data_IF_927576688912
#
_entry.id   IF_927576688912
#
_cell.length_a   1.000
_cell.length_b   1.000
_cell.length_c   1.000
_cell.angle_alpha   90.00
_cell.angle_beta   90.00
_cell.angle_gamma   90.00
#
_symmetry.space_group_name_H-M   'P 1'
#
loop_
_entity.id
_entity.type
_entity.pdbx_description
1 polymer ?
#
# COMPACT_ATOMS: atom_id res chain seq x y z
N UNK A 1 -54.77 -30.98 -23.42
CA UNK A 1 -55.04 -32.60 -22.87
C UNK A 1 -56.60 -32.20 -22.44
N UNK A 2 -57.66 -32.84 -22.81
CA UNK A 2 -59.61 -32.90 -22.00
C UNK A 2 -59.05 -34.75 -21.77
N UNK A 3 -59.70 -34.85 -20.61
CA UNK A 3 -59.83 -35.84 -19.99
C UNK A 3 -61.33 -35.53 -19.44
N UNK A 4 -62.14 -36.29 -20.06
CA UNK A 4 -63.97 -37.03 -19.94
C UNK A 4 -63.95 -37.71 -19.05
N UNK A 5 -64.52 -37.07 -18.07
CA UNK A 5 -65.18 -38.62 -17.14
C UNK A 5 -66.71 -38.41 -16.79
N UNK A 6 -67.54 -39.04 -17.97
CA UNK A 6 -68.89 -39.51 -17.23
C UNK A 6 -68.89 -40.12 -16.12
N UNK A 7 -69.61 -39.28 -14.81
CA UNK A 7 -69.94 -40.21 -13.88
C UNK A 7 -71.59 -40.61 -13.69
N UNK A 8 -72.07 -41.77 -13.54
CA UNK A 8 -73.36 -42.11 -13.74
C UNK A 8 -73.35 -42.94 -12.40
N UNK A 9 -73.95 -42.20 -11.38
CA UNK A 9 -74.65 -43.00 -10.16
C UNK A 9 -73.44 -43.43 -9.25
N UNK A 10 -72.96 -42.31 -8.38
CA UNK A 10 -72.55 -42.92 -6.80
C UNK A 10 -72.88 -41.48 -5.98
N UNK A 11 -72.94 -41.76 -4.77
CA UNK A 11 -73.52 -41.22 -3.38
C UNK A 11 -72.23 -40.91 -3.14
N UNK A 12 -71.55 -39.37 -3.16
CA UNK A 12 -70.92 -38.76 -2.13
C UNK A 12 -71.06 -38.32 -0.98
N UNK A 13 -70.59 -38.95 0.03
CA UNK A 13 -70.83 -38.59 1.35
C UNK A 13 -69.23 -37.29 1.54
N UNK A 14 -69.28 -36.76 1.62
CA UNK A 14 -68.53 -35.84 1.39
C UNK A 14 -68.88 -35.38 3.21
N UNK A 15 -67.86 -35.57 4.19
CA UNK A 15 -67.87 -34.86 5.72
C UNK A 15 -67.29 -33.43 5.47
N UNK A 16 -67.86 -32.20 6.01
CA UNK A 16 -68.02 -30.88 5.79
C UNK A 16 -66.35 -30.48 5.76
N UNK A 17 -65.93 -29.72 4.74
CA UNK A 17 -65.55 -28.38 4.39
C UNK A 17 -65.85 -27.54 2.72
N UNK A 18 -66.20 -28.35 1.94
CA UNK A 18 -66.36 -27.51 0.73
C UNK A 18 -68.27 -27.69 1.04
N UNK A 19 -68.76 -26.27 1.16
CA UNK A 19 -70.14 -26.11 0.99
C UNK A 19 -70.77 -25.98 -0.07
N UNK A 20 -71.07 -27.88 -0.60
CA UNK A 20 -71.91 -27.81 -1.92
C UNK A 20 -73.09 -28.59 -1.00
N UNK A 21 -74.40 -28.02 -1.53
CA UNK A 21 -75.60 -28.46 -1.08
C UNK A 21 -76.01 -29.44 -1.59
N UNK A 22 -76.46 -30.67 -0.99
CA UNK A 22 -76.79 -32.18 -1.45
C UNK A 22 -77.46 -32.07 -2.42
N UNK A 23 -77.12 -32.69 -3.12
CA UNK A 23 -77.86 -32.93 -4.88
C UNK A 23 -78.96 -33.79 -4.67
N UNK A 24 -80.07 -33.49 -4.81
CA UNK A 24 -81.18 -34.72 -5.13
C UNK A 24 -81.50 -35.39 -6.13
N UNK A 25 -81.17 -36.74 -6.87
CA UNK A 25 -81.18 -37.57 -7.36
C UNK A 25 -81.97 -37.62 -8.90
N UNK A 26 -81.58 -36.15 -9.92
CA UNK A 26 -82.03 -36.73 -10.87
C UNK A 26 -81.60 -35.16 -11.69
N UNK A 27 -79.86 -34.75 -11.19
CA UNK A 27 -79.35 -33.54 -11.99
C UNK A 27 -78.03 -34.56 -12.31
N UNK A 28 -78.03 -33.88 -13.70
CA UNK A 28 -76.59 -34.29 -14.82
C UNK A 28 -76.18 -33.31 -14.63
N UNK A 29 -74.75 -33.23 -14.01
CA UNK A 29 -73.62 -32.71 -14.23
C UNK A 29 -73.04 -32.99 -14.97
N UNK A 30 -72.21 -32.06 -15.68
CA UNK A 30 -70.92 -31.58 -16.40
C UNK A 30 -69.80 -31.63 -16.29
N UNK A 31 -68.75 -32.12 -15.33
CA UNK A 31 -67.81 -31.73 -15.11
C UNK A 31 -66.38 -31.23 -16.07
N UNK A 32 -66.03 -30.08 -16.85
CA UNK A 32 -64.72 -30.44 -17.77
C UNK A 32 -63.52 -29.57 -17.22
N UNK A 33 -62.80 -30.44 -17.11
CA UNK A 33 -61.39 -30.39 -16.76
C UNK A 33 -60.66 -29.60 -17.68
N UNK A 34 -60.66 -28.44 -17.72
CA UNK A 34 -59.43 -27.70 -18.84
C UNK A 34 -58.06 -27.17 -17.89
N UNK A 35 -57.04 -27.93 -18.93
CA UNK A 35 -55.89 -27.15 -18.30
C UNK A 35 -54.98 -26.59 -18.96
N UNK A 36 -55.09 -25.42 -18.94
CA UNK A 36 -54.99 -24.21 -20.19
C UNK A 36 -53.18 -24.21 -20.08
N UNK A 37 -53.20 -23.78 -21.54
CA UNK A 37 -51.64 -24.87 -21.96
C UNK A 37 -50.48 -23.58 -21.26
N UNK A 38 -50.78 -22.33 -21.71
CA UNK A 38 -50.20 -21.42 -20.90
C UNK A 38 -49.31 -21.20 -19.74
N UNK A 39 -49.32 -22.54 -18.99
CA UNK A 39 -48.67 -22.58 -17.90
C UNK A 39 -47.78 -23.60 -18.31
N UNK A 40 -47.29 -24.12 -19.51
CA UNK A 40 -46.15 -24.46 -19.90
C UNK A 40 -44.93 -23.71 -20.96
N UNK A 41 -45.09 -22.54 -21.07
CA UNK A 41 -44.07 -21.70 -21.50
C UNK A 41 -42.94 -21.53 -20.68
N UNK A 42 -41.73 -21.72 -20.65
CA UNK A 42 -40.99 -21.71 -19.90
C UNK A 42 -40.45 -20.29 -20.37
N UNK A 43 -40.62 -19.57 -18.95
CA UNK A 43 -39.73 -17.91 -18.35
C UNK A 43 -38.80 -18.68 -17.73
N UNK A 44 -38.05 -17.58 -17.78
CA UNK A 44 -36.04 -17.66 -18.13
C UNK A 44 -35.64 -17.43 -16.43
N UNK A 45 -36.81 -17.08 -15.30
CA UNK A 45 -37.20 -16.89 -14.15
C UNK A 45 -37.94 -17.68 -13.07
N UNK A 46 -37.78 -18.84 -13.17
CA UNK A 46 -38.66 -19.41 -11.69
C UNK A 46 -39.90 -19.14 -11.82
N UNK A 47 -40.90 -19.72 -12.49
CA UNK A 47 -42.52 -19.67 -12.19
C UNK A 47 -42.74 -20.14 -11.12
N UNK A 48 -43.50 -19.04 -10.39
CA UNK A 48 -44.61 -19.57 -9.70
C UNK A 48 -45.52 -20.60 -10.19
N UNK A 49 -45.78 -21.51 -9.62
CA UNK A 49 -47.33 -22.57 -10.17
C UNK A 49 -48.23 -21.89 -10.20
N UNK A 50 -48.98 -22.01 -11.53
CA UNK A 50 -50.21 -20.89 -12.17
C UNK A 50 -50.87 -22.22 -11.44
N UNK A 51 -52.16 -21.78 -10.38
CA UNK A 51 -53.51 -22.20 -9.97
C UNK A 51 -54.19 -23.03 -11.27
N UNK A 52 -54.27 -24.15 -11.09
CA UNK A 52 -55.13 -25.23 -11.84
C UNK A 52 -56.54 -24.44 -11.94
N UNK A 53 -57.47 -24.25 -12.56
CA UNK A 53 -58.87 -23.65 -12.28
C UNK A 53 -59.58 -24.92 -12.65
N UNK A 54 -60.46 -25.32 -12.50
CA UNK A 54 -61.49 -26.88 -12.27
C UNK A 54 -62.98 -25.67 -12.61
N UNK A 55 -63.04 -25.65 -13.68
CA UNK A 55 -64.97 -25.36 -14.05
C UNK A 55 -65.82 -26.36 -14.11
N UNK A 56 -66.67 -25.86 -12.79
CA UNK A 56 -68.09 -26.74 -13.05
C UNK A 56 -69.03 -26.64 -13.40
N UNK A 57 -69.72 -26.95 -14.66
CA UNK A 57 -70.67 -26.33 -15.16
C UNK A 57 -71.73 -27.91 -14.90
N UNK A 58 -72.91 -26.76 -14.08
CA UNK A 58 -74.39 -27.51 -13.28
C UNK A 58 -75.50 -26.84 -14.01
N UNK A 59 -76.50 -27.70 -13.92
CA UNK A 59 -77.81 -27.66 -14.46
C UNK A 59 -78.80 -28.10 -13.52
N UNK A 60 -79.14 -27.31 -12.69
CA UNK A 60 -79.57 -27.24 -11.24
C UNK A 60 -81.68 -27.63 -12.32
N UNK A 61 -82.23 -28.27 -12.11
CA UNK A 61 -83.80 -28.40 -12.80
C UNK A 61 -84.83 -27.35 -12.08
N UNK A 62 -84.10 -26.61 -10.90
CA UNK A 62 -85.08 -25.35 -10.82
C UNK A 62 -84.21 -24.25 -10.92
N UNK A 63 -83.39 -24.00 -11.46
CA UNK A 63 -83.10 -22.81 -12.30
C UNK A 63 -82.91 -22.92 -13.95
N UNK A 64 -83.66 -21.90 -14.61
CA UNK A 64 -83.40 -22.28 -16.37
C UNK A 64 -81.85 -22.06 -16.38
N UNK A 65 -80.75 -20.97 -15.51
CA UNK A 65 -79.80 -20.48 -15.90
C UNK A 65 -78.72 -21.43 -15.75
N UNK A 66 -77.67 -21.72 -16.51
CA UNK A 66 -76.34 -22.98 -16.31
C UNK A 66 -75.63 -22.15 -15.17
N UNK A 67 -75.15 -23.01 -13.67
CA UNK A 67 -74.48 -22.10 -12.97
C UNK A 67 -73.03 -22.62 -12.83
N UNK A 68 -72.46 -21.68 -12.90
CA UNK A 68 -70.78 -21.78 -12.69
C UNK A 68 -70.44 -22.05 -11.51
N UNK A 69 -69.84 -22.99 -11.33
CA UNK A 69 -68.62 -22.73 -10.02
C UNK A 69 -67.57 -23.03 -10.46
N UNK A 70 -66.33 -21.94 -10.04
CA UNK A 70 -64.78 -22.25 -10.48
C UNK A 70 -64.03 -22.42 -9.27
N UNK A 71 -63.42 -23.60 -9.04
CA UNK A 71 -62.69 -23.66 -7.99
C UNK A 71 -61.20 -23.64 -8.55
N UNK A 72 -60.25 -23.26 -7.34
CA UNK A 72 -58.78 -22.79 -7.95
C UNK A 72 -57.94 -24.14 -7.30
N UNK A 73 -57.19 -25.00 -7.75
CA UNK A 73 -56.12 -25.67 -6.68
C UNK A 73 -55.09 -25.22 -6.87
N UNK A 74 -54.40 -24.46 -5.71
CA UNK A 74 -53.16 -23.79 -5.47
C UNK A 74 -52.04 -25.18 -5.43
N UNK A 75 -51.47 -25.28 -6.97
CA UNK A 75 -50.16 -26.06 -6.60
C UNK A 75 -49.40 -25.99 -6.02
N UNK A 76 -49.04 -26.75 -4.10
CA UNK A 76 -47.92 -26.14 -3.65
C UNK A 76 -46.70 -26.83 -4.22
N UNK A 77 -46.24 -26.62 -5.15
CA UNK A 77 -44.67 -27.57 -5.60
C UNK A 77 -44.01 -27.11 -4.12
N UNK A 78 -43.84 -28.64 -3.14
CA UNK A 78 -43.06 -28.21 -2.31
C UNK A 78 -41.49 -28.67 -3.00
N UNK A 79 -40.84 -27.25 -3.36
CA UNK A 79 -39.90 -26.72 -3.80
C UNK A 79 -38.97 -27.16 -2.38
N UNK A 80 -38.29 -28.28 -2.01
CA UNK A 80 -37.16 -28.57 -0.72
C UNK A 80 -35.88 -27.63 -1.02
N UNK A 81 -36.35 -26.70 0.09
CA UNK A 81 -34.77 -26.06 -0.01
C UNK A 81 -33.73 -25.97 0.27
N UNK A 82 -32.86 -25.77 -0.80
CA UNK A 82 -31.33 -26.17 -0.92
C UNK A 82 -30.76 -26.32 0.35
N UNK A 83 -31.04 -26.16 1.51
CA UNK A 83 -30.53 -26.28 2.76
C UNK A 83 -31.16 -27.53 3.39
N UNK A 84 -32.03 -28.20 2.94
CA UNK A 84 -32.64 -29.58 2.99
C UNK A 84 -32.41 -30.39 2.05
N UNK A 85 -31.30 -30.39 0.91
CA UNK A 85 -31.11 -31.06 0.32
C UNK A 85 -29.61 -31.49 0.41
N UNK A 86 -28.76 -30.33 0.61
CA UNK A 86 -26.95 -30.50 1.10
C UNK A 86 -27.27 -29.46 2.13
N UNK A 87 -25.73 -29.84 2.95
CA UNK A 87 -24.95 -29.33 3.84
C UNK A 87 -23.68 -28.56 2.98
N UNK A 88 -23.93 -27.47 3.06
CA UNK A 88 -22.61 -27.10 1.89
C UNK A 88 -21.71 -26.03 3.21
N UNK A 89 -20.63 -26.41 3.46
CA UNK A 89 -19.26 -25.90 4.51
C UNK A 89 -18.11 -25.22 3.51
N UNK A 90 -17.36 -24.28 3.73
CA UNK A 90 -16.35 -24.05 3.38
C UNK A 90 -15.42 -23.72 4.55
N UNK A 91 -13.94 -24.31 3.80
CA UNK A 91 -13.00 -24.91 5.15
C UNK A 91 -11.42 -24.00 4.14
N UNK A 92 -10.91 -23.04 4.74
CA UNK A 92 -9.95 -22.41 4.34
C UNK A 92 -8.54 -22.95 5.11
N UNK A 93 -7.97 -23.26 4.33
CA UNK A 93 -6.07 -23.43 4.72
C UNK A 93 -5.55 -22.15 5.28
N UNK A 94 -5.73 -21.12 4.86
CA UNK A 94 -5.06 -19.83 5.09
C UNK A 94 -5.62 -18.11 5.51
N UNK A 95 -5.31 -17.86 6.06
CA UNK A 95 -6.47 -16.13 6.51
C UNK A 95 -5.67 -15.51 5.76
N UNK A 96 -4.76 -15.46 4.91
CA UNK A 96 -4.46 -14.20 4.12
C UNK A 96 -3.66 -14.72 2.96
N UNK A 97 -4.14 -14.23 1.91
CA UNK A 97 -3.79 -14.89 0.58
C UNK A 97 -2.56 -13.64 -0.07
N UNK A 98 -1.68 -14.04 -0.42
CA UNK A 98 -0.54 -13.38 -0.87
C UNK A 98 0.01 -13.80 -2.51
N UNK A 99 0.56 -12.58 -3.06
CA UNK A 99 0.82 -13.07 -4.54
C UNK A 99 2.13 -14.54 -4.44
N UNK A 100 2.85 -14.93 -3.17
CA UNK A 100 3.78 -15.62 -2.84
C UNK A 100 2.91 -16.93 -2.26
N UNK A 101 1.76 -16.64 -1.78
CA UNK A 101 1.83 -17.69 -1.04
C UNK A 101 -0.71 -17.68 -1.59
N UNK A 102 -0.39 -18.82 -2.36
CA UNK A 102 -1.75 -18.84 -3.24
C UNK A 102 -2.71 -19.53 -2.09
N UNK A 103 -4.34 -18.95 -1.84
CA UNK A 103 -4.75 -19.97 -0.78
C UNK A 103 -5.52 -21.16 -1.32
N UNK A 104 -5.97 -21.46 -0.42
CA UNK A 104 -6.72 -23.30 -0.51
C UNK A 104 -8.44 -22.93 0.11
N UNK A 105 -9.42 -23.48 -0.82
CA UNK A 105 -10.98 -23.36 0.21
C UNK A 105 -11.50 -24.82 -0.34
N UNK A 106 -11.76 -25.11 0.45
CA UNK A 106 -12.52 -26.30 0.55
C UNK A 106 -14.08 -26.07 0.48
N UNK A 107 -14.60 -26.67 -0.44
CA UNK A 107 -16.03 -26.61 -0.54
C UNK A 107 -16.51 -28.25 0.22
N UNK A 108 -16.69 -28.50 0.88
CA UNK A 108 -17.09 -29.62 1.41
C UNK A 108 -18.56 -29.74 1.74
N UNK A 109 -19.58 -30.51 0.27
CA UNK A 109 -20.84 -30.42 0.20
C UNK A 109 -21.22 -31.96 0.83
N UNK A 110 -22.38 -32.08 2.13
CA UNK A 110 -22.55 -33.26 2.37
C UNK A 110 -24.19 -33.41 1.99
N UNK A 111 -24.25 -34.65 1.49
CA UNK A 111 -25.94 -34.70 0.63
C UNK A 111 -26.49 -35.34 1.98
N UNK A 112 -28.26 -34.55 1.95
CA UNK A 112 -28.36 -35.04 3.03
C UNK A 112 -30.13 -36.23 2.16
N UNK A 113 -29.63 -36.19 1.09
CA UNK A 113 -30.61 -37.47 0.63
C UNK A 113 -30.34 -38.62 0.99
N UNK A 114 -31.51 -39.41 0.58
CA UNK A 114 -31.41 -41.06 0.49
C UNK A 114 -31.03 -41.43 -0.91
N UNK A 115 -30.53 -40.15 -2.06
CA UNK A 115 -30.31 -40.75 -3.54
C UNK A 115 -29.23 -40.03 -3.42
N UNK A 116 -28.07 -40.15 -4.65
CA UNK A 116 -26.93 -39.58 -4.97
C UNK A 116 -27.13 -38.43 -5.94
N UNK A 117 -26.51 -37.81 -5.23
CA UNK A 117 -26.13 -36.08 -5.41
C UNK A 117 -25.59 -35.83 -6.55
N UNK A 118 -25.73 -35.22 -7.29
CA UNK A 118 -24.14 -34.61 -8.46
C UNK A 118 -24.05 -33.42 -8.40
N UNK A 119 -22.79 -33.23 -7.83
CA UNK A 119 -22.37 -31.60 -7.57
C UNK A 119 -22.13 -31.04 -9.21
N UNK A 120 -22.21 -29.91 -9.89
CA UNK A 120 -22.21 -29.34 -11.30
C UNK A 120 -20.78 -28.66 -11.01
N UNK A 121 -20.69 -27.94 -11.84
CA UNK A 121 -19.19 -26.95 -11.84
C UNK A 121 -19.72 -26.03 -10.74
N UNK A 122 -18.51 -26.11 -9.94
CA UNK A 122 -18.45 -24.78 -8.75
C UNK A 122 -18.24 -23.46 -9.12
N UNK A 123 -18.50 -22.31 -9.56
CA UNK A 123 -18.38 -21.21 -9.96
C UNK A 123 -18.31 -20.53 -8.71
N UNK A 124 -17.49 -19.38 -8.92
CA UNK A 124 -17.12 -18.07 -7.70
C UNK A 124 -17.57 -16.98 -8.31
N UNK A 125 -17.79 -15.90 -8.02
CA UNK A 125 -18.37 -14.43 -7.83
C UNK A 125 -17.00 -14.16 -7.02
N UNK A 126 -15.97 -13.57 -7.06
CA UNK A 126 -15.40 -12.55 -6.83
C UNK A 126 -14.65 -11.11 -7.18
N UNK A 127 -14.10 -10.60 -6.46
CA UNK A 127 -13.47 -9.86 -7.05
C UNK A 127 -12.50 -9.41 -8.25
N UNK A 128 -12.26 -8.48 -9.19
CA UNK A 128 -11.71 -9.08 -10.46
C UNK A 128 -10.17 -8.98 -9.90
N UNK A 129 -9.76 -9.04 -9.09
CA UNK A 129 -8.23 -8.87 -8.97
C UNK A 129 -8.31 -10.29 -8.19
N UNK A 130 -9.08 -11.64 -8.31
CA UNK A 130 -8.54 -12.96 -7.26
C UNK A 130 -9.18 -13.71 -8.73
N UNK A 131 -7.89 -14.66 -9.06
CA UNK A 131 -8.46 -15.71 -10.02
C UNK A 131 -8.56 -16.99 -8.95
N UNK A 132 -9.55 -17.65 -9.48
CA UNK A 132 -10.04 -19.13 -9.04
C UNK A 132 -10.65 -19.67 -9.53
N UNK A 133 -9.38 -21.13 -9.83
CA UNK A 133 -9.51 -22.28 -10.41
C UNK A 133 -11.04 -23.01 -10.00
N UNK A 134 -12.02 -23.27 -11.40
CA UNK A 134 -13.16 -24.12 -11.09
C UNK A 134 -12.80 -25.31 -10.51
N UNK A 135 -13.33 -26.31 -9.76
CA UNK A 135 -13.45 -27.50 -9.61
C UNK A 135 -14.61 -28.36 -10.39
N UNK A 136 -13.97 -29.52 -11.23
CA UNK A 136 -15.22 -30.09 -11.39
C UNK A 136 -15.52 -30.86 -10.55
N UNK A 137 -17.14 -30.63 -10.92
CA UNK A 137 -18.02 -31.68 -9.71
C UNK A 137 -18.09 -32.90 -9.91
N UNK A 138 -18.47 -33.56 -9.12
CA UNK A 138 -18.54 -35.39 -8.93
C UNK A 138 -19.83 -35.19 -7.98
N UNK A 139 -20.29 -36.69 -8.57
CA UNK A 139 -21.14 -37.82 -8.11
C UNK A 139 -21.07 -37.72 -6.20
N UNK A 140 -21.87 -37.55 -5.09
CA UNK A 140 -21.64 -37.94 -3.86
C UNK A 140 -23.06 -38.91 -3.40
N UNK A 141 -22.39 -40.23 -2.70
CA UNK A 141 -23.31 -40.79 -2.86
C UNK A 141 -24.67 -40.21 -1.37
N UNK A 142 -25.58 -41.14 -1.29
CA UNK A 142 -26.60 -41.19 -0.40
C UNK A 142 -25.96 -40.31 0.98
N UNK A 143 -26.16 -40.02 1.76
CA UNK A 143 -25.52 -39.77 3.21
C UNK A 143 -23.94 -39.29 3.14
N UNK A 144 -23.51 -39.42 2.20
CA UNK A 144 -22.10 -39.13 1.96
C UNK A 144 -21.35 -37.58 1.67
N UNK A 145 -20.53 -37.45 1.88
CA UNK A 145 -19.72 -35.71 1.61
C UNK A 145 -19.03 -36.31 0.79
N UNK A 146 -18.45 -35.28 0.28
CA UNK A 146 -17.20 -34.72 -0.97
C UNK A 146 -16.91 -33.46 -0.67
N UNK A 147 -15.40 -33.37 -0.90
CA UNK A 147 -14.19 -32.13 -0.61
C UNK A 147 -14.00 -31.72 -2.41
N UNK A 148 -14.34 -30.19 -2.48
CA UNK A 148 -13.98 -30.04 -3.79
C UNK A 148 -13.07 -28.78 -3.46
N UNK A 149 -11.66 -28.80 -3.99
CA UNK A 149 -10.61 -28.19 -3.61
C UNK A 149 -10.58 -26.95 -4.91
N UNK A 150 -10.51 -25.53 -4.33
CA UNK A 150 -10.55 -24.31 -5.43
C UNK A 150 -9.40 -23.53 -4.74
N UNK A 151 -8.53 -23.48 -5.98
CA UNK A 151 -7.52 -22.99 -5.72
C UNK A 151 -7.52 -21.16 -6.24
N UNK A 152 -7.12 -20.14 -4.92
CA UNK A 152 -6.95 -18.70 -4.47
C UNK A 152 -6.33 -18.24 -5.27
N UNK A 153 -6.06 -17.30 -6.33
CA UNK A 153 -4.66 -16.47 -6.54
C UNK A 153 -5.42 -15.49 -6.98
N UNK A 154 -3.95 -14.15 -6.71
CA UNK A 154 -3.98 -12.57 -6.90
C UNK A 154 -3.21 -12.61 -8.28
N UNK A 155 -3.55 -11.55 -8.98
CA UNK A 155 -3.27 -11.00 -10.08
C UNK A 155 -1.88 -10.05 -9.97
N UNK A 156 -1.44 -10.47 -8.98
CA UNK A 156 -0.05 -9.75 -8.42
C UNK A 156 -0.35 -8.02 -7.66
N UNK A 157 -0.87 -7.21 -8.44
CA UNK A 157 -1.10 -5.80 -7.69
C UNK A 157 -2.67 -6.09 -7.26
N UNK A 158 -3.27 -5.31 -5.86
CA UNK A 158 -3.94 -5.43 -5.36
C UNK A 158 -4.38 -4.68 -4.11
N UNK A 159 -5.51 -4.36 -3.79
CA UNK A 159 -5.82 -3.65 -2.92
C UNK A 159 -6.18 -4.48 -1.32
N UNK A 160 -5.44 -4.16 -0.68
CA UNK A 160 -5.19 -4.72 0.50
C UNK A 160 -6.28 -4.46 1.37
N UNK A 161 -6.80 -5.67 1.76
CA UNK A 161 -7.91 -5.79 2.72
C UNK A 161 -9.00 -7.12 2.58
N UNK A 162 -10.15 -7.22 3.20
CA UNK A 162 -11.18 -8.14 3.35
C UNK A 162 -12.33 -7.82 2.82
N UNK A 163 -12.24 -9.10 1.86
CA UNK A 163 -13.22 -9.43 0.54
C UNK A 163 -13.82 -10.34 0.79
N UNK A 164 -15.19 -10.18 0.43
CA UNK A 164 -16.27 -11.45 0.45
C UNK A 164 -16.17 -12.17 -0.95
N UNK A 165 -15.75 -13.40 -0.94
CA UNK A 165 -16.31 -14.62 -2.42
C UNK A 165 -17.36 -15.38 -1.74
N UNK A 166 -18.18 -15.43 -3.21
CA UNK A 166 -19.71 -16.27 -3.34
C UNK A 166 -19.13 -17.48 -3.66
N UNK A 167 -19.39 -18.71 -3.47
CA UNK A 167 -19.39 -19.92 -4.08
C UNK A 167 -20.77 -19.90 -5.08
N UNK A 168 -21.24 -20.69 -6.08
CA UNK A 168 -22.05 -20.74 -6.48
C UNK A 168 -21.99 -22.56 -6.69
N UNK A 169 -22.45 -23.25 -5.58
CA UNK A 169 -22.55 -24.54 -5.93
C UNK A 169 -23.87 -24.53 -6.77
N UNK A 170 -23.93 -25.68 -7.76
CA UNK A 170 -24.84 -25.63 -8.72
C UNK A 170 -24.99 -27.32 -8.30
N UNK A 171 -26.04 -28.14 -7.63
CA UNK A 171 -27.02 -29.24 -7.64
C UNK A 171 -27.76 -29.66 -8.07
N UNK A 172 -27.71 -31.18 -8.34
CA UNK A 172 -28.71 -31.72 -9.25
C UNK A 172 -28.74 -33.21 -8.86
N UNK A 173 -30.41 -33.73 -8.80
CA UNK A 173 -30.57 -35.15 -8.19
C UNK A 173 -31.77 -35.74 -8.94
N UNK A 174 -31.77 -36.97 -8.94
CA UNK A 174 -33.38 -37.94 -9.56
C UNK A 174 -33.81 -37.17 -8.67
N UNK A 175 -35.30 -37.23 -9.50
CA UNK A 175 -36.45 -37.61 -8.66
C UNK A 175 -37.66 -38.36 -9.86
N UNK A 176 -39.03 -38.44 -9.02
CA UNK A 176 -39.71 -39.63 -9.44
C UNK A 176 -40.51 -38.68 -10.60
N UNK A 177 -40.10 -37.54 -10.99
CA UNK A 177 -40.67 -36.59 -11.85
C UNK A 177 -40.12 -35.98 -12.83
N UNK A 178 -38.76 -36.41 -13.21
CA UNK A 178 -37.69 -36.19 -13.44
C UNK A 178 -35.83 -35.64 -12.60
N UNK A 179 -34.86 -34.76 -13.40
CA UNK A 179 -33.61 -34.60 -11.94
C UNK A 179 -34.72 -32.87 -12.09
N UNK A 180 -34.27 -32.86 -10.88
CA UNK A 180 -34.64 -31.41 -10.19
C UNK A 180 -32.89 -30.84 -10.13
N UNK A 181 -33.02 -29.69 -9.98
CA UNK A 181 -31.58 -28.73 -9.85
C UNK A 181 -31.87 -28.05 -8.61
N UNK A 182 -30.85 -26.98 -7.42
CA UNK A 182 -30.73 -25.79 -6.61
C UNK A 182 -29.35 -25.55 -7.19
N UNK A 183 -29.52 -24.56 -6.47
CA UNK A 183 -27.78 -23.97 -6.52
C UNK A 183 -27.40 -22.97 -4.87
N UNK A 184 -26.87 -23.27 -4.25
CA UNK A 184 -27.08 -23.35 -3.43
C UNK A 184 -25.59 -21.92 -2.78
N UNK A 185 -25.29 -20.77 -2.98
CA UNK A 185 -24.91 -19.68 -2.65
C UNK A 185 -23.97 -19.68 -1.34
N UNK A 186 -22.62 -19.80 -0.94
CA UNK A 186 -22.22 -19.62 -0.07
C UNK A 186 -21.07 -18.93 0.13
N UNK A 187 -21.15 -17.60 1.16
CA UNK A 187 -20.09 -16.44 1.19
C UNK A 187 -19.05 -16.95 1.30
N UNK A 188 -17.83 -16.33 1.68
CA UNK A 188 -16.81 -16.71 1.77
C UNK A 188 -15.78 -15.46 2.08
N UNK A 189 -15.33 -15.06 3.71
CA UNK A 189 -13.99 -13.75 3.73
C UNK A 189 -12.92 -13.80 3.46
N UNK A 190 -12.54 -13.65 2.66
CA UNK A 190 -10.91 -13.95 2.31
C UNK A 190 -10.34 -12.48 2.42
N UNK A 191 -8.77 -13.04 3.26
CA UNK A 191 -7.99 -11.09 4.00
C UNK A 191 -6.91 -11.27 2.26
N UNK A 192 -6.83 -10.41 1.71
CA UNK A 192 -6.01 -10.39 1.03
C UNK A 192 -4.59 -9.70 0.93
N UNK A 193 -4.08 -10.05 1.20
CA UNK A 193 -2.19 -9.01 1.77
C UNK A 193 -1.02 -8.89 0.56
N UNK A 194 -0.52 -8.37 0.91
CA UNK A 194 0.85 -7.73 0.30
C UNK A 194 2.11 -8.66 1.10
N UNK A 195 2.58 -9.87 0.22
CA UNK A 195 3.87 -10.81 1.05
C UNK A 195 4.59 -10.20 1.94
N UNK A 196 5.44 -8.73 1.66
CA UNK A 196 6.23 -8.26 2.19
C UNK A 196 5.88 -6.93 3.50
N UNK A 197 4.83 -6.65 3.22
CA UNK A 197 4.16 -5.82 4.01
C UNK A 197 3.66 -5.97 5.27
N UNK A 198 3.09 -6.61 5.77
CA UNK A 198 2.73 -7.05 7.46
C UNK A 198 4.41 -7.57 8.26
N UNK A 199 4.72 -7.93 8.05
CA UNK A 199 6.20 -8.75 8.31
C UNK A 199 7.14 -7.38 8.79
N UNK A 200 7.36 -6.58 7.61
CA UNK A 200 8.19 -5.59 7.88
C UNK A 200 7.79 -4.24 8.54
N UNK A 201 6.41 -3.72 8.63
CA UNK A 201 6.01 -3.13 9.59
C UNK A 201 5.82 -3.42 10.45
N UNK A 202 5.90 -4.27 11.44
CA UNK A 202 5.79 -5.14 12.36
C UNK A 202 7.41 -4.93 13.07
N UNK A 203 7.96 -5.10 12.35
CA UNK A 203 9.33 -5.12 12.56
C UNK A 203 9.89 -4.05 12.67
N UNK A 204 10.10 -3.23 11.76
CA UNK A 204 10.00 -1.14 11.54
C UNK A 204 9.14 -0.61 12.80
N UNK A 205 8.42 -1.46 13.48
CA UNK A 205 6.66 -0.64 14.08
C UNK A 205 6.62 0.89 13.41
N UNK A 206 6.61 0.62 12.04
CA UNK A 206 6.06 1.66 11.12
C UNK A 206 4.61 1.80 11.04
N UNK A 207 3.48 2.66 11.66
CA UNK A 207 2.06 2.31 11.77
C UNK A 207 1.57 1.89 9.96
N UNK A 208 1.89 2.72 8.97
CA UNK A 208 2.00 2.25 7.97
C UNK A 208 2.51 1.93 6.58
N UNK A 209 2.11 1.23 5.91
CA UNK A 209 3.37 1.68 4.74
C UNK A 209 3.26 2.80 3.50
N UNK A 210 2.02 3.54 4.19
CA UNK A 210 2.03 5.02 3.90
C UNK A 210 3.19 5.99 4.39
N UNK A 211 3.89 5.78 5.41
CA UNK A 211 4.39 6.46 6.47
C UNK A 211 6.18 5.74 6.24
N UNK A 212 6.20 4.86 5.29
CA UNK A 212 7.64 4.23 5.07
C UNK A 212 8.70 4.62 4.29
N UNK A 213 7.89 5.14 2.95
CA UNK A 213 9.27 5.65 2.19
C UNK A 213 9.76 6.93 2.94
N UNK A 214 9.23 7.70 3.53
CA UNK A 214 9.70 8.84 3.69
C UNK A 214 10.84 8.64 5.44
N UNK A 215 10.28 7.70 5.98
CA UNK A 215 11.28 7.11 7.31
C UNK A 215 12.23 6.38 6.74
N UNK A 216 12.33 5.91 5.30
CA UNK A 216 13.50 5.41 4.49
C UNK A 216 14.24 6.30 4.37
N UNK A 217 13.75 6.99 3.94
CA UNK A 217 14.57 8.44 3.37
C UNK A 217 15.25 9.36 4.59
N UNK A 218 14.64 9.19 5.79
CA UNK A 218 15.27 9.73 6.88
C UNK A 218 16.63 9.00 6.87
N UNK A 219 16.42 7.65 7.58
CA UNK A 219 16.86 7.29 7.86
C UNK A 219 18.30 6.50 7.29
N UNK A 220 18.15 6.42 5.89
CA UNK A 220 18.97 6.59 5.18
C UNK A 220 20.06 7.49 4.38
N UNK A 221 19.62 8.82 5.01
CA UNK A 221 20.23 9.96 5.29
C UNK A 221 21.07 10.12 6.40
N UNK A 222 20.86 9.57 7.59
CA UNK A 222 21.17 10.03 8.63
C UNK A 222 22.57 8.71 8.61
N UNK A 223 22.06 7.61 8.29
CA UNK A 223 23.32 6.59 7.69
C UNK A 223 24.35 6.81 7.03
N UNK A 224 23.80 7.81 5.46
CA UNK A 224 25.13 7.88 4.65
C UNK A 224 25.96 9.37 5.52
N UNK A 225 25.29 9.67 6.19
CA UNK A 225 25.58 11.16 6.65
C UNK A 225 26.66 10.32 7.67
N UNK A 226 26.61 9.59 8.62
CA UNK A 226 27.54 8.82 9.87
C UNK A 226 28.52 8.75 9.27
N UNK A 227 28.04 7.60 7.92
CA UNK A 227 29.24 6.76 6.83
C UNK A 227 30.32 7.78 6.54
N UNK A 228 29.57 9.11 6.15
CA UNK A 228 30.59 9.70 5.03
C UNK A 228 31.82 10.67 6.36
N UNK A 229 31.04 10.49 7.76
CA UNK A 229 31.95 11.04 8.76
C UNK A 229 32.98 10.19 9.35
N UNK A 230 32.17 8.68 9.12
CA UNK A 230 33.46 7.89 9.32
C UNK A 230 34.59 7.40 8.44
N UNK A 231 33.96 7.65 7.14
CA UNK A 231 34.86 7.52 5.71
C UNK A 231 36.01 8.46 5.88
N UNK A 232 35.90 9.84 6.77
CA UNK A 232 36.96 10.74 6.87
C UNK A 232 37.30 11.10 8.18
N UNK A 233 37.53 9.93 8.44
CA UNK A 233 38.03 10.01 10.29
C UNK A 233 37.41 10.57 11.30
N UNK A 234 36.44 10.82 11.59
CA UNK A 234 35.48 11.58 12.37
C UNK A 234 34.89 10.65 12.89
N UNK A 235 34.55 10.42 14.38
CA UNK A 235 34.01 10.16 15.11
C UNK A 235 32.15 9.60 14.48
N UNK A 236 31.62 8.95 15.18
CA UNK A 236 30.13 8.77 14.24
C UNK A 236 29.45 9.83 15.22
N UNK A 237 28.94 10.73 14.64
CA UNK A 237 27.60 11.77 15.50
C UNK A 237 26.65 11.08 15.75
N UNK A 238 26.19 12.15 16.89
CA UNK A 238 24.16 12.07 17.61
C UNK A 238 23.62 12.20 16.05
N UNK A 239 22.25 10.91 16.36
CA UNK A 239 21.51 10.85 15.41
C UNK A 239 20.86 12.78 15.21
N UNK A 240 20.55 13.10 14.45
CA UNK A 240 20.06 14.44 13.95
C UNK A 240 18.47 14.18 13.87
N UNK A 241 17.99 13.03 13.99
CA UNK A 241 16.59 12.90 13.97
C UNK A 241 16.31 11.59 14.58
N UNK A 242 15.72 11.86 15.97
CA UNK A 242 15.11 10.37 16.52
C UNK A 242 13.91 9.60 16.39
N UNK A 243 13.77 8.89 16.05
CA UNK A 243 12.55 7.86 15.46
C UNK A 243 11.37 8.12 16.39
N UNK A 244 11.86 9.13 17.83
CA UNK A 244 10.90 8.52 19.10
C UNK A 244 10.11 9.84 19.01
N UNK A 245 10.61 11.50 18.13
CA UNK A 245 10.66 12.82 18.30
C UNK A 245 9.54 12.84 17.25
N UNK A 246 8.15 13.49 17.58
CA UNK A 246 7.50 14.36 16.70
C UNK A 246 7.75 14.98 15.31
N UNK A 247 9.08 15.49 15.68
CA UNK A 247 9.28 16.13 14.46
C UNK A 247 9.78 14.94 13.00
N UNK A 248 10.15 13.99 14.21
CA UNK A 248 10.52 12.78 12.78
C UNK A 248 9.43 12.17 11.99
N UNK A 249 8.24 12.37 12.52
CA UNK A 249 7.21 11.83 12.23
C UNK A 249 6.67 12.26 10.82
N UNK A 250 7.05 13.71 11.38
CA UNK A 250 6.34 14.88 10.60
C UNK A 250 6.94 15.10 9.45
N UNK A 251 8.28 14.89 9.26
CA UNK A 251 8.72 14.70 8.34
C UNK A 251 8.75 13.61 7.17
N UNK A 252 8.98 12.66 8.06
CA UNK A 252 8.49 11.05 7.14
C UNK A 252 7.28 11.43 6.63
N UNK A 253 6.01 11.81 7.20
CA UNK A 253 4.79 11.99 6.84
C UNK A 253 5.07 12.99 5.46
N UNK A 254 5.59 14.01 5.40
CA UNK A 254 5.47 14.61 4.59
C UNK A 254 6.27 14.33 3.36
N UNK A 255 7.50 13.67 3.48
CA UNK A 255 8.06 13.26 2.58
C UNK A 255 7.58 11.91 1.81
N UNK A 256 6.83 10.97 2.64
CA UNK A 256 5.95 9.88 1.95
C UNK A 256 4.70 10.72 1.17
N UNK A 257 4.50 11.24 1.38
CA UNK A 257 3.13 12.53 0.57
C UNK A 257 3.63 12.73 -0.28
N UNK A 258 5.45 13.61 -0.24
CA UNK A 258 6.14 14.09 -2.01
C UNK A 258 6.02 12.79 -2.74
N UNK A 259 6.95 11.26 -2.29
CA UNK A 259 7.10 10.04 -2.72
C UNK A 259 5.93 9.88 -3.68
N UNK A 260 4.67 9.78 -3.18
CA UNK A 260 3.53 9.05 -3.71
C UNK A 260 3.08 10.33 -5.22
N UNK A 261 3.50 11.26 -5.19
CA UNK A 261 3.37 12.29 -5.91
C UNK A 261 4.24 12.46 -7.30
N UNK A 262 5.34 12.35 -6.75
CA UNK A 262 6.50 12.21 -7.80
C UNK A 262 6.52 10.55 -8.27
N UNK A 263 6.49 9.22 -7.95
CA UNK A 263 6.64 7.92 -7.96
C UNK A 263 5.04 7.98 -9.17
N UNK A 264 5.42 7.56 -10.42
CA UNK A 264 4.86 7.08 -11.87
C UNK A 264 3.59 6.20 -11.41
N UNK A 265 3.68 5.24 -10.66
CA UNK A 265 2.48 4.62 -10.40
C UNK A 265 1.44 4.29 -9.17
N UNK A 266 0.80 4.47 -9.20
CA UNK A 266 -0.40 4.62 -7.83
C UNK A 266 0.07 3.31 -6.66
N UNK A 267 0.56 3.60 -6.22
CA UNK A 267 1.08 2.49 -4.75
C UNK A 267 0.09 2.60 -3.57
N UNK A 268 -0.96 4.22 -3.84
CA UNK A 268 -1.59 4.37 -2.61
C UNK A 268 -2.96 3.39 -2.41
N UNK A 269 -3.38 3.11 -3.41
CA UNK A 269 -4.69 2.42 -4.15
C UNK A 269 -4.49 0.62 -4.28
N UNK A 270 -3.31 0.57 -5.15
CA UNK A 270 -3.21 -0.89 -5.62
C UNK A 270 -2.01 -0.85 -6.01
N UNK A 271 -1.26 -1.74 -4.98
CA UNK A 271 -0.15 -2.30 -5.35
C UNK A 271 0.59 -3.72 -5.04
N UNK A 272 2.03 -4.25 -5.67
CA UNK A 272 2.20 -5.43 -5.53
C UNK A 272 3.50 -5.30 -4.86
N UNK A 273 3.65 -7.06 -4.59
CA UNK A 273 5.73 -7.18 -4.04
C UNK A 273 6.17 -6.25 -4.40
N UNK A 274 6.18 -6.22 -5.49
CA UNK A 274 7.26 -5.38 -7.02
C UNK A 274 7.74 -4.02 -6.61
N UNK A 275 6.11 -3.06 -6.62
CA UNK A 275 6.04 -2.05 -6.43
C UNK A 275 6.12 -1.37 -5.53
N UNK A 276 6.30 -2.08 -3.93
CA UNK A 276 6.89 -2.16 -2.60
C UNK A 276 8.07 -2.25 -2.65
N UNK A 277 8.42 -2.72 -3.60
CA UNK A 277 10.32 -2.84 -3.64
C UNK A 277 10.80 -1.94 -4.10
N UNK A 278 10.18 -1.46 -4.99
CA UNK A 278 10.99 -0.50 -6.10
C UNK A 278 10.46 0.84 -5.35
N UNK A 279 9.46 1.21 -4.44
CA UNK A 279 9.16 2.45 -3.46
C UNK A 279 10.54 2.49 -2.57
N UNK A 280 10.59 1.31 -2.02
CA UNK A 280 12.10 1.07 -0.95
C UNK A 280 13.46 1.59 -1.44
N UNK A 281 13.65 0.91 -2.54
CA UNK A 281 14.56 1.18 -2.72
C UNK A 281 15.04 2.23 -3.28
N UNK A 282 14.15 3.37 -4.24
CA UNK A 282 13.81 4.63 -4.67
C UNK A 282 13.82 5.71 -3.46
N UNK A 283 13.35 5.32 -2.30
CA UNK A 283 13.30 6.21 -1.28
C UNK A 283 14.68 5.78 -0.60
N UNK A 284 15.20 5.19 -0.43
CA UNK A 284 16.29 4.72 0.34
C UNK A 284 17.85 5.49 -0.39
N UNK A 285 17.62 5.06 -1.90
CA UNK A 285 18.58 5.89 -2.55
C UNK A 285 18.45 7.39 -3.02
N UNK A 286 17.10 7.88 -2.88
CA UNK A 286 17.26 9.63 -2.56
C UNK A 286 17.49 10.09 -1.49
N UNK A 287 17.37 9.12 -0.27
CA UNK A 287 18.06 9.67 0.59
C UNK A 287 18.88 9.78 1.39
N UNK A 288 19.62 8.43 1.14
CA UNK A 288 21.56 8.72 0.50
C UNK A 288 21.87 9.59 -0.23
N UNK A 289 21.43 10.06 -1.20
CA UNK A 289 22.39 11.16 -3.14
C UNK A 289 21.79 12.06 -1.86
N UNK A 290 21.02 12.64 -1.43
CA UNK A 290 20.76 14.00 -0.81
C UNK A 290 21.31 14.60 0.32
N UNK A 291 21.62 13.91 1.46
CA UNK A 291 22.55 13.25 2.19
C UNK A 291 24.10 13.44 1.74
N UNK A 292 24.50 12.59 1.28
CA UNK A 292 25.62 12.58 0.13
C UNK A 292 26.19 14.04 -0.33
N UNK A 293 24.90 14.40 -1.12
CA UNK A 293 25.04 15.61 -2.05
C UNK A 293 25.36 17.01 -0.60
N UNK A 294 24.28 17.24 0.00
CA UNK A 294 24.79 18.55 1.02
C UNK A 294 25.71 18.10 1.68
N UNK A 295 26.16 16.67 2.55
CA UNK A 295 27.32 16.66 2.86
C UNK A 295 28.50 16.92 2.28
N UNK A 296 28.62 16.65 1.04
CA UNK A 296 29.75 17.09 0.09
C UNK A 296 29.83 18.83 -0.22
N UNK A 297 28.77 19.26 -0.90
CA UNK A 297 28.70 20.36 -0.87
C UNK A 297 29.00 21.30 0.61
N UNK A 298 28.77 20.81 1.54
CA UNK A 298 28.55 21.77 2.77
C UNK A 298 29.97 21.57 2.99
N UNK A 299 30.63 20.66 3.23
CA UNK A 299 32.11 20.43 3.66
C UNK A 299 33.16 21.14 2.24
N UNK A 300 33.34 20.99 1.49
CA UNK A 300 33.41 21.95 0.30
C UNK A 300 33.41 23.41 0.17
N UNK A 301 32.20 24.08 0.50
CA UNK A 301 31.66 25.16 1.41
C UNK A 301 32.33 25.93 2.05
N UNK A 302 32.62 24.64 3.40
CA UNK A 302 33.10 25.43 5.08
C UNK A 302 34.38 24.90 5.18
N UNK A 303 34.58 23.73 4.78
CA UNK A 303 36.17 23.02 5.75
C UNK A 303 36.93 23.08 4.45
N UNK A 304 38.11 23.86 5.28
CA UNK A 304 39.66 24.56 5.08
C UNK A 304 39.50 22.81 3.70
N UNK A 305 40.85 22.81 2.82
CA UNK A 305 41.47 22.04 2.18
C UNK A 305 43.35 22.13 1.87
N UNK A 306 44.09 21.28 1.98
CA UNK A 306 45.30 21.78 1.55
C UNK A 306 45.38 22.33 0.30
N UNK A 307 44.93 22.37 -0.59
CA UNK A 307 44.65 23.33 -1.78
C UNK A 307 44.61 24.76 -1.85
N UNK A 308 43.24 24.85 -0.78
CA UNK A 308 42.93 25.99 -0.56
C UNK A 308 44.35 27.20 -0.54
N UNK A 309 43.78 28.35 -1.84
CA UNK A 309 44.42 29.66 -1.73
C UNK A 309 43.80 30.51 -0.72
N UNK A 310 45.02 31.61 -0.38
CA UNK A 310 44.77 32.61 1.32
C UNK A 310 43.04 33.28 0.89
N UNK A 311 42.87 33.75 -0.26
CA UNK A 311 41.44 34.44 -0.24
C UNK A 311 40.22 32.97 -0.28
N UNK A 312 40.97 32.45 -0.38
CA UNK A 312 39.62 30.73 -0.04
C UNK A 312 39.26 30.62 1.15
N UNK A 313 40.51 30.88 1.75
CA UNK A 313 39.85 30.54 3.31
C UNK A 313 39.91 31.35 3.73
N UNK A 314 39.72 32.89 3.76
CA UNK A 314 39.10 34.35 3.96
C UNK A 314 37.89 33.79 4.05
N UNK A 315 37.09 33.80 2.39
CA UNK A 315 35.84 33.53 2.46
C UNK A 315 35.64 32.29 2.97
N UNK A 316 35.77 31.15 3.76
CA UNK A 316 35.49 29.72 3.81
C UNK A 316 35.51 30.37 5.45
N UNK A 317 36.41 31.08 6.38
CA UNK A 317 36.09 31.74 7.48
C UNK A 317 34.90 32.96 7.50
N UNK A 318 34.58 33.33 6.65
CA UNK A 318 33.31 34.29 6.36
C UNK A 318 32.17 33.55 6.62
N UNK A 319 32.00 32.64 5.88
CA UNK A 319 30.95 31.44 5.83
C UNK A 319 30.39 31.09 6.75
N UNK A 320 31.77 30.57 7.74
CA UNK A 320 31.94 30.02 8.96
C UNK A 320 31.46 31.29 10.04
N UNK A 321 31.42 32.55 9.80
CA UNK A 321 31.25 33.26 10.74
C UNK A 321 32.19 34.23 11.54
N UNK A 322 33.18 33.32 10.87
CA UNK A 322 34.81 33.57 11.77
C UNK A 322 35.56 35.18 11.12
N UNK A 323 36.27 35.90 11.90
CA UNK A 323 36.86 36.65 11.88
C UNK A 323 38.32 36.63 11.13
N UNK A 324 39.00 37.72 10.61
CA UNK A 324 40.92 37.58 10.68
C UNK A 324 41.40 37.40 11.86
N UNK A 325 41.06 38.11 13.16
CA UNK A 325 41.48 37.29 14.30
C UNK A 325 41.67 35.82 14.34
N UNK A 326 42.34 35.31 14.91
CA UNK A 326 42.28 33.92 15.04
C UNK A 326 43.14 33.51 16.40
N UNK A 327 42.93 32.04 16.45
CA UNK A 327 43.93 32.01 17.51
C UNK A 327 44.96 31.16 17.16
N UNK A 328 46.23 31.36 17.95
CA UNK A 328 47.10 31.00 17.31
C UNK A 328 47.54 29.62 18.35
N UNK A 329 48.46 28.82 17.28
CA UNK A 329 48.54 27.32 17.86
C UNK A 329 49.95 26.67 17.54
N UNK A 330 50.25 26.17 18.50
CA UNK A 330 52.02 25.51 18.20
C UNK A 330 52.02 24.39 17.87
N UNK A 331 52.99 23.92 16.51
CA UNK A 331 52.08 22.63 16.44
C UNK A 331 53.98 22.07 16.74
N UNK A 332 53.97 20.64 17.54
CA UNK A 332 54.99 19.93 17.94
C UNK A 332 56.39 20.61 18.71
N UNK A 333 55.68 21.95 19.27
CA UNK A 333 57.01 23.04 20.58
C UNK A 333 57.23 24.06 19.35
N UNK A 334 57.38 23.98 18.17
CA UNK A 334 58.13 25.13 17.03
C UNK A 334 57.53 26.18 16.11
N UNK A 335 56.57 25.52 15.71
CA UNK A 335 55.86 25.90 14.30
C UNK A 335 54.13 26.63 14.57
N UNK A 336 54.23 28.29 14.93
CA UNK A 336 53.26 28.87 14.99
C UNK A 336 52.09 28.84 14.06
N UNK A 337 50.93 28.50 14.06
CA UNK A 337 50.15 29.04 12.68
C UNK A 337 48.92 29.19 13.77
N UNK A 338 47.87 29.31 12.39
CA UNK A 338 46.33 29.69 13.16
C UNK A 338 45.17 28.97 12.68
N UNK A 339 44.21 28.50 13.98
CA UNK A 339 43.60 27.63 14.04
C UNK A 339 42.10 28.33 13.00
N UNK A 340 42.04 27.77 11.80
CA UNK A 340 41.35 28.04 10.48
C UNK A 340 39.90 27.17 10.90
N UNK A 341 39.98 26.16 11.24
CA UNK A 341 38.89 25.86 12.02
C UNK A 341 38.99 23.96 13.09
N UNK A 342 38.24 24.38 14.17
CA UNK A 342 37.95 23.02 14.75
C UNK A 342 37.18 21.90 14.01
N UNK A 343 37.33 20.76 14.12
CA UNK A 343 36.35 19.58 13.42
C UNK A 343 35.70 19.69 14.32
N UNK A 344 34.49 18.89 14.07
CA UNK A 344 32.90 18.73 14.74
C UNK A 344 33.05 17.69 15.69
N UNK A 345 32.81 17.88 17.45
CA UNK A 345 33.11 17.38 18.87
C UNK A 345 33.35 15.30 17.95
N UNK A 346 34.71 15.05 18.50
CA UNK A 346 35.02 13.93 18.61
C UNK A 346 36.09 13.48 17.78
N UNK A 347 36.48 14.77 16.91
CA UNK A 347 38.21 14.39 16.33
C UNK A 347 39.12 15.11 16.38
N UNK A 348 39.77 15.18 16.94
CA UNK A 348 41.24 15.56 17.33
C UNK A 348 41.99 16.39 16.22
N UNK A 349 41.82 16.20 15.48
CA UNK A 349 42.09 17.28 14.54
C UNK A 349 41.32 18.72 14.46
N UNK A 350 42.53 19.14 14.35
CA UNK A 350 41.80 20.92 13.58
C UNK A 350 42.73 21.14 12.36
N UNK A 351 41.85 22.06 11.50
CA UNK A 351 42.30 22.68 10.63
C UNK A 351 43.65 24.11 10.83
N UNK A 352 45.05 24.19 10.73
CA UNK A 352 45.87 24.81 10.93
C UNK A 352 46.11 26.07 9.38
N UNK A 353 46.60 27.12 9.65
CA UNK A 353 47.17 27.65 8.44
C UNK A 353 47.85 28.33 9.00
N UNK A 354 49.24 28.64 8.01
CA UNK A 354 50.04 29.57 7.85
C UNK A 354 49.27 31.40 7.93
N UNK A 355 50.11 32.18 8.73
CA UNK A 355 49.48 33.82 7.68
C UNK A 355 49.82 33.73 6.22
N UNK A 356 48.74 34.33 6.28
CA UNK A 356 48.28 35.41 5.10
C UNK A 356 49.43 36.58 4.71
N UNK A 357 50.38 36.40 3.85
CA UNK A 357 51.41 37.76 3.85
C UNK A 357 50.86 37.80 2.59
N UNK A 358 50.94 39.47 2.53
CA UNK A 358 50.55 40.26 1.81
C UNK A 358 51.83 41.22 0.62
N UNK A 359 51.93 41.26 -0.24
CA UNK A 359 52.90 42.15 -0.85
C UNK A 359 52.61 42.85 -1.67
N UNK A 360 53.11 44.43 -1.50
CA UNK A 360 52.50 45.45 -2.34
C UNK A 360 53.16 45.59 -3.38
N UNK A 361 52.63 45.52 -4.63
CA UNK A 361 53.31 45.99 -6.03
C UNK A 361 53.49 47.52 -5.94
N UNK A 362 54.45 47.51 -7.24
CA UNK A 362 54.20 49.28 -7.51
C UNK A 362 53.18 49.95 -8.11
N UNK A 363 52.13 49.28 -8.48
CA UNK A 363 50.89 49.85 -8.70
C UNK A 363 49.59 50.47 -7.80
N UNK A 364 50.48 49.61 -6.24
CA UNK A 364 49.07 50.27 -5.11
C UNK A 364 49.23 51.52 -4.89
N UNK A 365 47.79 52.52 -4.99
CA UNK A 365 48.09 53.30 -4.26
C UNK A 365 47.82 53.64 -2.89
N UNK A 366 47.71 54.86 -2.44
CA UNK A 366 47.76 55.72 -0.38
C UNK A 366 46.37 54.57 0.01
N UNK A 367 45.11 54.95 -1.24
CA UNK A 367 43.92 54.59 -0.90
C UNK A 367 43.44 52.85 -1.07
N UNK A 368 44.42 52.10 -1.71
CA UNK A 368 44.65 51.15 -1.34
C UNK A 368 44.94 50.49 -0.13
N UNK A 369 45.83 51.18 0.39
CA UNK A 369 46.78 51.35 1.51
C UNK A 369 46.19 51.37 2.40
N UNK A 370 45.10 52.55 2.73
CA UNK A 370 43.87 52.61 3.94
C UNK A 370 42.97 52.16 3.93
N UNK A 371 42.13 51.29 2.83
CA UNK A 371 41.25 50.48 2.78
C UNK A 371 41.86 49.14 3.49
N UNK A 372 42.72 49.00 3.23
CA UNK A 372 43.29 47.33 3.74
C UNK A 372 43.31 47.74 5.07
N UNK A 373 43.77 48.72 5.94
CA UNK A 373 44.19 49.31 7.32
C UNK A 373 42.81 49.23 7.58
N UNK A 374 41.56 49.44 7.59
CA UNK A 374 40.17 49.97 7.96
C UNK A 374 39.87 48.33 7.41
N UNK A 375 39.76 47.89 6.57
CA UNK A 375 39.31 46.41 6.31
C UNK A 375 39.93 45.70 7.40
N UNK A 376 41.41 45.39 7.60
CA UNK A 376 41.96 44.82 8.46
C UNK A 376 41.21 45.18 10.20
N UNK A 377 41.10 46.57 10.16
CA UNK A 377 40.62 47.09 11.66
C UNK A 377 39.42 46.66 11.92
N UNK A 378 38.75 46.25 11.15
CA UNK A 378 37.09 46.10 10.96
C UNK A 378 37.05 44.44 11.61
N UNK A 379 38.13 43.66 11.40
CA UNK A 379 38.32 42.22 11.44
C UNK A 379 37.23 41.33 10.37
N UNK A 380 36.72 41.72 9.59
CA UNK A 380 35.58 40.94 8.74
C UNK A 380 36.42 40.14 7.59
N UNK A 381 36.49 39.01 7.84
CA UNK A 381 36.95 38.46 6.44
C UNK A 381 36.60 38.54 5.32
N UNK A 382 35.42 38.14 5.23
CA UNK A 382 34.65 38.26 4.08
C UNK A 382 34.92 39.72 3.19
N UNK A 383 34.20 40.86 3.77
CA UNK A 383 35.21 42.01 2.83
C UNK A 383 36.64 42.13 2.49
N UNK A 384 37.40 41.81 3.23
CA UNK A 384 38.85 41.48 3.01
C UNK A 384 39.08 40.55 2.18
N UNK A 385 38.19 39.51 1.84
CA UNK A 385 38.62 38.77 0.92
C UNK A 385 38.33 39.24 -0.54
N UNK A 386 36.90 39.97 -0.45
CA UNK A 386 36.69 40.67 -1.99
C UNK A 386 37.63 41.65 -2.26
N UNK A 387 37.95 42.24 -1.01
CA UNK A 387 39.05 43.58 -1.46
C UNK A 387 40.52 42.91 -1.78
N UNK A 388 40.97 41.95 -1.80
CA UNK A 388 42.08 41.29 -1.62
C UNK A 388 41.86 40.83 -3.16
N UNK A 389 40.53 39.79 -3.32
CA UNK A 389 40.66 39.21 -5.07
C UNK A 389 40.68 41.08 -5.99
N UNK A 390 40.02 41.54 -5.65
CA UNK A 390 39.92 42.99 -6.40
C UNK A 390 41.45 43.33 -6.41
N UNK A 391 42.37 43.43 -5.80
CA UNK A 391 43.48 43.85 -5.33
C UNK A 391 44.65 43.16 -6.48
N UNK A 392 44.19 41.96 -6.23
CA UNK A 392 45.10 40.60 -6.85
C UNK A 392 45.23 40.87 -8.64
N UNK A 393 43.49 40.87 -8.79
CA UNK A 393 43.04 41.13 -10.23
C UNK A 393 44.00 42.32 -10.83
N UNK A 394 43.80 43.56 -10.08
CA UNK A 394 44.78 44.97 -10.33
C UNK A 394 46.18 44.56 -10.39
N UNK A 395 46.59 43.83 -9.95
CA UNK A 395 48.20 43.57 -9.45
C UNK A 395 48.61 44.63 -9.27
N UNK A 396 47.99 44.85 -8.09
CA UNK A 396 48.23 45.80 -6.82
C UNK A 396 48.77 45.04 -5.70
N UNK A 397 48.79 44.04 -5.76
CA UNK A 397 48.91 43.12 -4.44
C UNK A 397 49.44 41.75 -4.81
N UNK A 398 50.33 41.17 -4.32
CA UNK A 398 50.37 39.58 -4.25
C UNK A 398 50.03 38.97 -3.01
N UNK A 399 49.51 37.85 -2.86
CA UNK A 399 48.94 36.83 -2.17
C UNK A 399 49.37 35.65 -1.95
N UNK A 400 50.26 35.23 -0.92
CA UNK A 400 50.68 33.97 -0.77
C UNK A 400 50.74 33.80 1.12
N UNK A 401 50.85 32.61 1.31
CA UNK A 401 51.27 31.44 2.28
C UNK A 401 52.55 32.46 3.23
N UNK A 402 52.75 32.08 4.64
CA UNK A 402 54.12 32.56 5.30
C UNK A 402 54.70 31.55 5.88
N UNK A 403 55.80 30.68 5.41
CA UNK A 403 56.54 30.80 4.47
C UNK A 403 55.97 30.47 3.12
N UNK A 404 56.30 30.92 2.08
CA UNK A 404 55.75 31.13 0.71
C UNK A 404 55.76 29.51 0.39
N UNK A 405 54.58 28.91 0.07
CA UNK A 405 53.96 27.89 -0.26
C UNK A 405 53.52 26.72 1.00
N UNK A 406 53.73 27.71 1.39
CA UNK A 406 53.04 26.79 3.15
C UNK A 406 51.16 27.01 2.77
N UNK A 407 50.36 25.06 3.00
CA UNK A 407 49.11 25.37 2.65
C UNK A 407 48.73 25.12 4.05
N UNK A 408 47.31 24.92 3.87
CA UNK A 408 46.49 24.81 5.26
C UNK A 408 46.54 23.20 5.04
N UNK A 409 46.83 22.71 6.70
CA UNK A 409 46.44 21.27 7.12
C UNK A 409 45.69 20.65 8.00
N UNK A 410 45.57 19.34 8.07
CA UNK A 410 44.83 19.23 9.61
C UNK A 410 46.15 18.59 10.39
N UNK A 411 46.06 19.17 11.93
CA UNK A 411 46.73 18.32 13.01
C UNK A 411 45.93 17.59 14.00
N UNK A 412 46.72 17.03 14.60
CA UNK A 412 45.92 16.18 16.44
C UNK A 412 46.54 16.58 17.14
N UNK A 413 47.59 17.71 17.32
CA UNK A 413 48.35 18.23 18.42
C UNK A 413 48.48 19.25 18.56
N UNK A 414 48.02 20.56 19.43
CA UNK A 414 48.26 21.93 19.24
C UNK A 414 48.34 21.94 20.84
N UNK A 415 49.38 23.13 20.84
CA UNK A 415 49.15 24.25 22.28
C UNK A 415 48.81 25.39 21.71
N UNK A 416 47.70 25.89 22.72
CA UNK A 416 47.17 27.58 22.33
C UNK A 416 48.90 28.06 22.57
N UNK A 417 48.41 29.44 21.49
CA UNK A 417 49.73 30.32 22.09
C UNK A 417 49.43 31.83 21.61
N UNK A 418 48.11 31.73 21.96
CA UNK A 418 47.34 33.27 22.18
C UNK A 418 46.52 33.63 21.02
N UNK A 419 46.30 34.77 20.41
CA UNK A 419 44.99 35.54 19.30
C UNK A 419 46.46 36.43 18.49
N UNK A 420 45.72 36.51 17.27
CA UNK A 420 46.63 37.66 16.49
C UNK A 420 45.71 37.64 15.41
N UNK A 421 46.18 38.36 14.09
CA UNK A 421 45.87 38.61 12.93
C UNK A 421 46.14 37.69 11.87
N UNK A 422 45.64 37.05 11.08
CA UNK A 422 46.09 35.65 10.32
C UNK A 422 46.46 36.87 8.83
N UNK A 423 46.19 37.86 9.06
CA UNK A 423 46.48 38.35 7.68
C UNK A 423 47.83 40.09 8.33
N UNK A 424 48.91 39.30 7.20
CA UNK A 424 50.27 40.41 7.46
C UNK A 424 50.23 41.16 6.37
N UNK A 425 50.76 42.53 6.25
CA UNK A 425 51.02 43.24 5.07
C UNK A 425 52.44 44.13 5.19
#
# INVERSE_FOLDING_TARGET
>A
MSIRVDLLGFWVVTSGALGIPCLGASQQARVTISVTPDSLLAAPNGTRPAPIVIRTDYRSGRLRTPSIVLSSVKLIGSQEAPDQVADVKLSSSTQTITEKQPGKVFVIVTNKLDLPLSVGRISSRSPVFTAVDSSLGGSIPPYGSAAFEINLRTPGRLQPGRYPIVFDVALSWPSRTGTRRANVLVPHEVELGVFAEVAVLKVLSVPSFLLLPGFLMIIAYQLMWQFQRILRGAKPGEPAFSPTSPSFWVIAITLSGLMALVYPRDYLTAYGTRDLVEVWLVSTLLGAVVSAAWFNWRYVWTTPTTTDLPVTILRKLARQGLGIEREQVTINGGDTRYLLQRMPEGDDQVWVGAPILLTWQSGATDDDRKRLFDLRTRGKAGPLADFLDEAKTRQVIEIDWRPTGATPRPVSEVTPAGKGQIVEA
#
